data_IF_121841027856
#
_entry.id   IF_121841027856
#
_cell.length_a   1.000
_cell.length_b   1.000
_cell.length_c   1.000
_cell.angle_alpha   90.00
_cell.angle_beta   90.00
_cell.angle_gamma   90.00
#
_symmetry.space_group_name_H-M   'P 1'
#
loop_
_entity.id
_entity.type
_entity.pdbx_description
1 polymer ?
#
# COMPACT_ATOMS: atom_id res chain seq x y z
N UNK A 1 -0.27 -3.87 -23.46
CA UNK A 1 0.53 -4.82 -22.40
C UNK A 1 0.83 -4.19 -21.72
N UNK A 2 -0.25 -4.22 -20.10
CA UNK A 2 -0.10 -5.41 -19.45
C UNK A 2 0.43 -4.85 -18.44
N UNK A 3 -0.11 -4.80 -17.55
CA UNK A 3 0.72 -5.44 -15.90
C UNK A 3 -0.57 -5.46 -14.82
N UNK A 4 -0.98 -6.58 -15.01
CA UNK A 4 -1.32 -7.29 -13.64
C UNK A 4 -0.91 -7.62 -13.11
N UNK A 5 -0.65 -7.16 -12.00
CA UNK A 5 0.52 -7.24 -10.81
C UNK A 5 -0.52 -8.31 -9.64
N UNK A 6 -0.77 -9.44 -10.62
CA UNK A 6 -1.45 -10.33 -9.10
C UNK A 6 -0.48 -11.04 -8.24
N UNK A 7 -1.35 -11.17 -7.14
CA UNK A 7 -0.10 -11.45 -5.62
C UNK A 7 0.25 -12.57 -6.26
N UNK A 8 1.51 -13.58 -5.26
CA UNK A 8 2.19 -14.75 -5.41
C UNK A 8 0.66 -15.89 -5.07
N UNK A 9 -0.32 -15.48 -4.55
CA UNK A 9 -0.96 -16.36 -4.12
C UNK A 9 -2.60 -15.89 -4.61
N UNK A 10 -3.31 -14.58 -4.74
CA UNK A 10 -4.61 -14.12 -5.15
C UNK A 10 -5.66 -14.76 -4.08
N UNK A 11 -4.81 -14.93 -2.63
CA UNK A 11 -5.89 -15.43 -1.91
C UNK A 11 -5.85 -14.81 -0.66
N UNK A 12 -7.25 -14.26 -0.15
CA UNK A 12 -7.53 -13.67 1.39
C UNK A 12 -6.62 -14.40 2.99
N UNK A 13 -6.36 -13.89 3.29
CA UNK A 13 -5.41 -14.44 4.14
C UNK A 13 -6.29 -14.59 5.20
N UNK A 14 -7.12 -13.97 5.47
CA UNK A 14 -8.27 -14.63 6.23
C UNK A 14 -9.07 -15.56 6.12
N UNK A 15 -10.09 -15.78 5.57
CA UNK A 15 -10.44 -16.99 4.62
C UNK A 15 -10.15 -17.95 3.67
N UNK A 16 -8.90 -17.43 2.81
CA UNK A 16 -8.22 -18.15 1.89
C UNK A 16 -9.54 -18.02 0.70
N UNK A 17 -10.61 -17.14 0.48
CA UNK A 17 -11.14 -16.81 -0.62
C UNK A 17 -10.31 -16.15 -1.84
N UNK A 18 -11.21 -16.01 -3.14
CA UNK A 18 -10.76 -14.85 -3.92
C UNK A 18 -10.40 -13.75 -3.32
N UNK A 19 -9.43 -12.86 -3.75
CA UNK A 19 -8.98 -11.50 -3.76
C UNK A 19 -9.44 -10.98 -5.15
N UNK A 20 -10.40 -9.71 -5.25
CA UNK A 20 -10.50 -9.26 -6.19
C UNK A 20 -10.03 -7.85 -6.05
N UNK A 21 -8.71 -7.38 -7.33
CA UNK A 21 -8.40 -6.33 -7.05
C UNK A 21 -9.97 -4.51 -7.66
N UNK A 22 -10.23 -3.99 -6.96
CA UNK A 22 -11.23 -2.99 -6.97
C UNK A 22 -10.66 -1.84 -6.98
N UNK A 23 -9.23 -1.49 -7.16
CA UNK A 23 -8.87 -0.34 -7.51
C UNK A 23 -7.21 -0.24 -6.76
N UNK A 24 -6.56 1.25 -7.58
CA UNK A 24 -5.59 1.78 -6.48
C UNK A 24 -5.67 2.94 -6.13
N UNK A 25 -4.88 2.91 -4.57
CA UNK A 25 -5.22 4.14 -4.06
C UNK A 25 -3.65 4.52 -3.29
N UNK A 26 -3.55 5.95 -3.61
CA UNK A 26 -2.70 6.78 -2.94
C UNK A 26 -2.73 7.06 -1.41
N UNK A 27 -1.36 6.85 -0.72
CA UNK A 27 -1.05 6.72 0.47
C UNK A 27 -0.37 7.80 0.83
N UNK A 28 -0.07 8.64 1.47
CA UNK A 28 0.62 9.46 2.29
C UNK A 28 1.60 8.52 3.15
N UNK A 29 2.90 7.90 3.19
CA UNK A 29 3.77 7.08 4.05
C UNK A 29 5.00 7.98 4.36
N UNK A 30 5.67 7.90 5.45
CA UNK A 30 6.43 8.94 5.84
C UNK A 30 6.08 10.08 6.99
N UNK A 31 6.44 10.71 7.25
CA UNK A 31 6.24 11.68 8.35
C UNK A 31 7.34 11.42 9.69
N UNK A 32 7.62 12.57 10.11
CA UNK A 32 8.52 12.69 11.08
C UNK A 32 7.78 11.92 12.29
N UNK A 33 8.54 11.61 13.26
CA UNK A 33 8.17 11.55 14.90
C UNK A 33 8.10 12.66 15.67
N UNK A 34 7.63 13.35 16.33
CA UNK A 34 7.37 14.79 16.30
C UNK A 34 8.98 15.38 16.95
N UNK A 35 9.85 14.77 17.21
CA UNK A 35 11.49 15.13 18.16
C UNK A 35 11.78 15.90 16.57
N UNK A 36 12.31 15.03 15.68
CA UNK A 36 13.00 15.14 14.07
C UNK A 36 12.85 16.45 13.56
N UNK A 37 11.59 17.20 13.51
CA UNK A 37 11.58 18.64 13.35
C UNK A 37 11.75 19.48 14.08
N UNK A 38 12.43 19.67 15.39
CA UNK A 38 13.08 20.97 15.81
C UNK A 38 13.93 20.45 15.60
N UNK A 39 15.03 19.36 14.73
CA UNK A 39 16.20 19.10 14.81
C UNK A 39 17.07 20.13 13.45
N UNK A 40 15.68 19.43 12.20
CA UNK A 40 16.19 19.54 10.71
C UNK A 40 14.90 20.75 10.20
N UNK A 41 14.17 21.32 10.60
CA UNK A 41 13.39 22.44 10.17
C UNK A 41 12.56 21.87 9.10
N UNK A 42 12.43 22.19 7.71
CA UNK A 42 11.58 22.09 6.40
C UNK A 42 12.80 20.88 5.92
N UNK A 43 13.92 20.23 6.29
CA UNK A 43 14.59 19.03 5.72
C UNK A 43 13.68 17.90 6.58
N UNK A 44 12.64 18.39 7.22
CA UNK A 44 12.00 17.04 7.85
C UNK A 44 10.55 16.26 6.99
N UNK A 45 10.23 17.38 6.22
CA UNK A 45 9.13 16.93 5.32
C UNK A 45 9.44 15.82 4.57
N UNK A 46 10.80 15.80 3.73
CA UNK A 46 11.72 15.36 2.42
C UNK A 46 11.54 13.72 2.67
N UNK A 47 10.46 13.18 3.61
CA UNK A 47 10.22 11.84 3.81
C UNK A 47 8.68 11.79 3.54
N UNK A 48 8.04 12.57 3.02
CA UNK A 48 7.00 12.23 2.72
C UNK A 48 6.85 11.91 1.52
N UNK A 49 6.25 11.00 0.92
CA UNK A 49 6.20 10.17 -0.07
C UNK A 49 4.62 9.27 -0.21
N UNK A 50 3.95 9.34 -1.42
CA UNK A 50 3.26 8.87 -1.75
C UNK A 50 3.07 7.87 -2.20
N UNK A 51 2.76 6.75 -2.04
CA UNK A 51 2.71 4.99 -2.28
C UNK A 51 1.89 4.55 -2.77
N UNK A 52 1.64 3.93 -4.06
CA UNK A 52 0.24 3.06 -4.32
C UNK A 52 0.42 1.87 -4.36
N UNK A 53 -0.67 1.92 -3.41
CA UNK A 53 -1.22 0.75 -2.95
C UNK A 53 -2.42 0.34 -3.77
N UNK A 54 -2.23 -1.35 -4.65
CA UNK A 54 -3.77 -1.97 -4.81
C UNK A 54 -4.30 -2.28 -4.00
N UNK A 55 -5.52 -1.91 -3.73
CA UNK A 55 -6.86 -2.55 -3.09
C UNK A 55 -7.44 -3.25 -3.48
N UNK A 56 -7.52 -4.50 -2.78
CA UNK A 56 -8.04 -6.22 -3.02
C UNK A 56 -9.43 -6.46 -2.15
N UNK A 57 -10.29 -6.66 -2.53
CA UNK A 57 -11.75 -6.93 -1.90
C UNK A 57 -11.80 -8.61 -1.52
N UNK A 58 -12.15 -9.60 -0.99
CA UNK A 58 -11.93 -10.72 -0.69
C UNK A 58 -13.82 -10.98 -1.00
N UNK A 59 -14.39 -11.53 -1.85
CA UNK A 59 -15.68 -11.82 -2.47
C UNK A 59 -16.26 -12.50 -1.52
N UNK A 60 -15.76 -13.41 -0.65
CA UNK A 60 -16.43 -14.56 0.37
C UNK A 60 -16.74 -13.59 1.79
N UNK A 61 -15.35 -13.24 2.34
CA UNK A 61 -15.77 -12.35 3.63
C UNK A 61 -15.58 -11.40 3.96
N UNK A 62 -15.43 -10.23 3.08
CA UNK A 62 -15.66 -8.76 2.37
C UNK A 62 -14.42 -8.08 3.40
N UNK A 63 -13.00 -8.85 3.88
CA UNK A 63 -12.25 -8.38 3.79
C UNK A 63 -11.28 -7.64 2.55
N UNK A 64 -10.85 -6.36 3.05
CA UNK A 64 -9.90 -5.70 2.37
C UNK A 64 -8.46 -5.82 2.95
N UNK A 65 -7.51 -5.82 1.71
CA UNK A 65 -6.28 -5.91 1.39
C UNK A 65 -5.33 -4.87 0.81
N UNK A 66 -4.38 -4.90 1.15
CA UNK A 66 -3.74 -3.49 0.50
C UNK A 66 -1.73 -4.36 0.09
N UNK A 67 -1.92 -4.35 -1.51
CA UNK A 67 -0.61 -4.19 -1.76
C UNK A 67 0.25 -3.29 -2.34
N UNK A 68 1.37 -3.13 -1.66
CA UNK A 68 2.29 -2.19 -2.00
C UNK A 68 3.01 -2.40 -3.62
N UNK A 69 3.57 -1.40 -4.34
CA UNK A 69 4.36 -1.69 -5.05
C UNK A 69 5.57 -2.52 -5.19
N UNK A 70 5.74 -2.80 -6.33
CA UNK A 70 7.42 -4.25 -5.89
C UNK A 70 8.72 -3.02 -5.62
N UNK A 71 9.28 -2.65 -4.74
CA UNK A 71 10.07 -1.99 -4.48
C UNK A 71 11.20 -2.08 -6.55
N UNK A 72 11.08 -0.92 -6.06
CA UNK A 72 11.66 -0.55 -6.97
C UNK A 72 13.51 -0.84 -7.56
N UNK A 73 13.88 -1.80 -8.66
CA UNK A 73 15.45 -1.71 -9.01
C UNK A 73 16.17 -0.21 -9.84
#
# INVERSE_FOLDING_TARGET
MESSMGTPDGRCIACKGELQSIGTEQFRVGGTTGGWKLLFGEWAELGEDMLSFEVLACTACRRVELRAPPAGT
#
